data_IF_838489825645
#
_entry.id   IF_838489825645
#
_cell.length_a   1.000
_cell.length_b   1.000
_cell.length_c   1.000
_cell.angle_alpha   90.00
_cell.angle_beta   90.00
_cell.angle_gamma   90.00
#
_symmetry.space_group_name_H-M   'P 1'
#
loop_
_entity.id
_entity.type
_entity.pdbx_description
1 polymer ?
#
# COMPACT_ATOMS: atom_id res chain seq x y z
N UNK A 1 9.43 -9.03 13.38
CA UNK A 1 11.01 -7.91 13.35
C UNK A 1 10.92 -6.58 13.01
N UNK A 2 9.60 -6.19 14.09
CA UNK A 2 8.96 -4.72 14.46
C UNK A 2 9.29 -4.18 13.47
N UNK A 3 10.19 -2.28 13.64
CA UNK A 3 9.63 -1.52 12.60
C UNK A 3 10.40 -2.08 11.39
N UNK A 4 11.66 -2.92 11.02
CA UNK A 4 12.11 -3.61 10.10
C UNK A 4 11.41 -4.30 9.19
N UNK A 5 10.30 -5.36 9.94
CA UNK A 5 9.20 -5.98 9.06
C UNK A 5 8.27 -5.07 8.42
N UNK A 6 7.76 -3.69 8.85
CA UNK A 6 7.20 -2.87 7.97
C UNK A 6 7.66 -2.35 7.28
N UNK A 7 9.26 -2.37 7.42
CA UNK A 7 9.93 -1.29 5.94
C UNK A 7 10.29 -2.36 4.96
N UNK A 8 10.38 -3.81 5.27
CA UNK A 8 10.23 -5.36 4.49
C UNK A 8 9.45 -5.56 3.74
N UNK A 9 7.99 -5.19 4.44
CA UNK A 9 6.56 -5.50 3.80
C UNK A 9 6.38 -3.98 2.77
N UNK A 10 6.97 -2.65 2.85
CA UNK A 10 6.64 -1.37 2.03
C UNK A 10 7.66 -1.99 0.91
N UNK A 11 8.93 -2.57 1.36
CA UNK A 11 9.91 -2.90 0.37
C UNK A 11 8.90 -3.83 -0.83
N UNK A 12 8.41 -4.45 -0.82
CA UNK A 12 7.37 -5.13 -1.63
C UNK A 12 6.59 -4.76 -2.17
N UNK A 13 5.53 -3.68 -1.66
CA UNK A 13 4.96 -2.99 -2.25
C UNK A 13 5.71 -2.37 -3.68
N UNK A 14 6.43 -1.40 -2.99
CA UNK A 14 7.58 -0.88 -4.05
C UNK A 14 7.87 -1.49 -4.65
N UNK A 15 8.33 -2.51 -4.74
CA UNK A 15 9.05 -3.18 -6.03
C UNK A 15 8.38 -3.54 -7.39
N UNK A 16 6.68 -4.06 -6.58
CA UNK A 16 5.65 -4.71 -7.63
C UNK A 16 5.16 -3.37 -8.00
N UNK A 17 4.95 -2.35 -7.51
CA UNK A 17 4.70 -1.30 -7.88
C UNK A 17 5.61 -0.25 -8.95
N UNK A 18 6.84 -0.57 -8.87
CA UNK A 18 7.98 0.20 -9.77
C UNK A 18 8.00 -1.07 -11.06
N UNK A 19 8.22 -2.59 -10.72
CA UNK A 19 7.54 -3.09 -11.69
C UNK A 19 6.76 -3.05 -12.84
N UNK A 20 5.66 -2.59 -12.61
CA UNK A 20 4.26 -2.31 -12.96
C UNK A 20 4.44 -1.09 -13.62
N UNK A 21 4.91 0.19 -13.20
CA UNK A 21 5.21 1.35 -13.74
C UNK A 21 6.19 1.09 -14.75
N UNK A 22 7.29 0.27 -14.91
CA UNK A 22 8.18 -0.02 -16.15
C UNK A 22 7.93 -1.46 -16.90
N UNK A 23 7.09 -2.19 -16.70
CA UNK A 23 6.69 -3.34 -17.63
C UNK A 23 5.40 -2.92 -18.05
N UNK A 24 4.36 -2.62 -17.44
CA UNK A 24 2.94 -2.92 -18.03
C UNK A 24 2.20 -4.05 -17.55
N UNK A 25 3.80 -5.38 -17.02
CA UNK A 25 3.13 -6.49 -17.01
C UNK A 25 2.08 -7.03 -15.66
N UNK A 26 1.89 -6.39 -14.78
CA UNK A 26 1.75 -6.33 -13.61
C UNK A 26 -0.14 -7.30 -13.50
N UNK A 27 -0.54 -8.00 -13.24
CA UNK A 27 -1.96 -8.44 -12.95
C UNK A 27 -2.18 -7.31 -12.10
N UNK A 28 -3.16 -6.27 -12.59
CA UNK A 28 -3.71 -5.62 -11.24
C UNK A 28 -4.75 -6.36 -10.02
N UNK A 29 -4.80 -8.01 -10.00
CA UNK A 29 -5.03 -8.73 -9.09
C UNK A 29 -3.73 -8.76 -8.31
N UNK A 30 -2.57 -8.90 -8.12
CA UNK A 30 -1.52 -8.56 -7.47
C UNK A 30 -1.41 -7.44 -6.44
N UNK A 31 -2.10 -6.26 -6.93
CA UNK A 31 -2.07 -5.24 -6.00
C UNK A 31 -3.19 -5.12 -5.53
N UNK A 32 -4.76 -6.02 -5.66
CA UNK A 32 -5.52 -5.85 -4.85
C UNK A 32 -4.86 -6.81 -3.80
N UNK A 33 -4.40 -8.20 -4.12
CA UNK A 33 -4.07 -8.95 -3.31
C UNK A 33 -3.17 -8.27 -1.83
N UNK A 34 -1.97 -7.57 -2.45
CA UNK A 34 -1.14 -6.82 -1.80
C UNK A 34 -1.56 -5.57 -0.78
N UNK A 35 -2.50 -4.97 -1.56
CA UNK A 35 -3.80 -4.34 -0.48
C UNK A 35 -4.26 -4.77 0.29
N UNK A 36 -4.87 -5.98 0.14
CA UNK A 36 -5.50 -6.62 1.05
C UNK A 36 -5.04 -7.25 2.65
N UNK A 37 -3.86 -7.71 2.04
CA UNK A 37 -3.05 -8.16 2.70
C UNK A 37 -2.59 -7.27 3.52
N UNK A 38 -1.93 -5.81 3.52
CA UNK A 38 -1.56 -5.31 4.42
C UNK A 38 -2.10 -3.94 4.63
N UNK A 39 -2.79 -3.40 4.13
CA UNK A 39 -3.66 -1.97 4.32
C UNK A 39 -5.09 -2.74 4.78
N UNK A 40 -5.49 -3.78 3.78
CA UNK A 40 -7.17 -4.03 4.48
C UNK A 40 -7.43 -5.05 5.39
N UNK A 41 -6.46 -5.96 5.96
CA UNK A 41 -6.42 -6.41 7.37
C UNK A 41 -5.65 -5.77 8.33
N UNK A 42 -6.53 -5.69 9.42
CA UNK A 42 -6.78 -4.63 10.78
C UNK A 42 -5.59 -5.34 10.99
N UNK A 43 -4.95 -6.47 11.48
CA UNK A 43 -3.68 -6.60 12.28
C UNK A 43 -2.45 -5.99 11.97
N UNK A 44 -2.92 -6.12 10.77
CA UNK A 44 -1.49 -6.28 9.59
C UNK A 44 -1.16 -4.42 9.53
N UNK A 45 -2.79 -3.78 9.66
CA UNK A 45 -2.73 -2.04 9.24
C UNK A 45 -2.56 -1.63 10.97
N UNK A 46 -2.60 -2.37 11.97
CA UNK A 46 -2.57 -1.91 13.34
C UNK A 46 -0.41 -2.01 13.48
N UNK A 47 -0.34 -3.36 12.97
CA UNK A 47 1.15 -3.84 12.73
C UNK A 47 2.31 -2.24 12.17
N UNK A 48 1.82 -1.98 11.03
CA UNK A 48 2.45 -1.03 10.60
C UNK A 48 2.28 0.30 11.05
N UNK A 49 1.36 0.65 11.46
CA UNK A 49 0.97 1.72 11.98
C UNK A 49 1.69 1.78 13.30
N UNK A 50 2.00 1.20 14.28
CA UNK A 50 2.49 0.68 15.78
C UNK A 50 4.11 0.94 15.67
N UNK A 51 4.55 -0.12 14.28
CA UNK A 51 5.86 -0.13 13.95
C UNK A 51 6.73 0.71 13.13
N UNK A 52 6.01 1.33 12.09
CA UNK A 52 6.82 2.01 11.54
C UNK A 52 5.55 3.03 10.26
N UNK A 53 4.88 3.90 10.67
CA UNK A 53 3.74 4.71 10.39
C UNK A 53 4.45 5.58 9.12
N UNK A 54 5.73 5.65 9.12
CA UNK A 54 5.86 6.19 7.54
C UNK A 54 6.00 5.00 6.79
N UNK A 55 5.76 4.06 6.67
CA UNK A 55 5.94 2.44 5.80
C UNK A 55 4.95 2.81 5.31
N UNK A 56 3.55 2.72 6.70
CA UNK A 56 2.48 2.62 6.34
C UNK A 56 1.82 4.37 5.03
N UNK A 57 2.10 5.06 5.39
CA UNK A 57 2.26 6.21 4.62
C UNK A 57 2.87 6.10 3.51
N UNK A 58 3.92 5.88 3.31
CA UNK A 58 4.76 5.55 2.15
C UNK A 58 4.09 4.22 0.79
N UNK A 59 3.38 3.25 1.92
CA UNK A 59 2.57 1.87 0.97
C UNK A 59 1.37 2.70 0.29
N UNK A 60 0.57 3.53 1.14
CA UNK A 60 -0.53 3.78 0.96
C UNK A 60 -0.15 5.28 -0.69
N UNK A 61 0.58 5.77 -0.27
CA UNK A 61 1.04 6.68 -1.07
C UNK A 61 1.43 5.97 -2.48
N UNK A 62 2.44 5.06 -2.94
CA UNK A 62 2.36 4.07 -3.61
C UNK A 62 1.22 3.39 -4.38
N UNK A 63 0.10 2.39 -3.51
CA UNK A 63 -1.02 2.46 -3.94
C UNK A 63 -2.09 3.75 -4.47
N UNK A 64 -2.18 4.77 -4.29
CA UNK A 64 -2.53 5.97 -4.57
C UNK A 64 -1.62 6.18 -6.16
N UNK A 65 -1.00 6.27 -6.17
CA UNK A 65 -0.27 6.40 -7.55
C UNK A 65 -0.27 5.05 -8.75
N UNK A 66 -0.59 3.94 -8.12
CA UNK A 66 -0.67 3.30 -9.02
C UNK A 66 -1.74 3.40 -9.69
N UNK A 67 -2.75 3.37 -9.06
CA UNK A 67 -4.19 4.29 -9.52
C UNK A 67 -4.36 5.21 -10.31
N UNK A 68 -3.75 6.17 -9.92
CA UNK A 68 -3.66 7.61 -11.08
C UNK A 68 -3.21 7.46 -12.26
N UNK A 69 -2.29 6.11 -12.01
CA UNK A 69 -1.26 5.87 -13.49
C UNK A 69 -2.48 4.83 -14.31
N UNK A 70 -3.57 4.23 -13.75
CA UNK A 70 -4.43 3.18 -14.10
C UNK A 70 -3.40 1.97 -14.23
N UNK A 71 -2.75 1.82 -13.17
CA UNK A 71 -1.96 0.42 -13.00
C UNK A 71 -2.54 -0.60 -11.99
N UNK A 72 -3.57 0.20 -11.32
CA UNK A 72 -4.32 -0.15 -9.99
C UNK A 72 -5.81 -0.22 -10.41
N UNK A 73 -6.81 -0.79 -10.26
CA UNK A 73 -8.31 -0.34 -9.84
C UNK A 73 -8.99 -1.13 -8.76
N UNK A 74 -9.00 -1.08 -7.96
CA UNK A 74 -9.62 -1.51 -6.37
C UNK A 74 -10.83 -1.67 -6.41
N UNK A 75 -11.52 -2.50 -6.36
CA UNK A 75 -12.77 -2.88 -5.67
C UNK A 75 -13.85 -2.58 -5.19
N UNK A 76 -13.39 -1.55 -4.30
CA UNK A 76 -14.27 -0.72 -3.38
C UNK A 76 -14.13 0.93 -4.40
N UNK A 77 -15.51 1.63 -3.74
CA UNK A 77 -16.01 2.53 -4.41
C UNK A 77 -14.45 4.05 -3.30
N UNK A 78 -14.45 3.29 -2.49
CA UNK A 78 -14.26 4.31 -1.18
C UNK A 78 -12.46 4.41 -0.94
N UNK A 79 -11.75 4.10 -1.91
CA UNK A 79 -10.46 3.17 -1.53
C UNK A 79 -9.33 4.52 -2.09
N UNK A 80 -9.77 5.38 -2.22
CA UNK A 80 -9.21 7.13 -2.23
C UNK A 80 -9.12 7.82 -1.21
N UNK A 81 -10.73 7.62 -0.23
CA UNK A 81 -10.37 8.11 0.93
C UNK A 81 -9.57 7.34 1.90
N UNK A 82 -10.24 5.92 1.71
CA UNK A 82 -8.77 4.91 2.85
C UNK A 82 -7.93 5.33 2.96
N UNK A 83 -7.19 5.28 1.63
CA UNK A 83 -5.39 5.71 1.69
C UNK A 83 -5.17 7.40 2.01
N UNK A 84 -6.20 7.86 1.57
CA UNK A 84 -5.69 9.69 1.98
C UNK A 84 -5.84 9.56 3.77
N UNK A 85 -7.00 8.65 4.56
CA UNK A 85 -6.97 9.04 5.52
C UNK A 85 -5.97 7.94 6.08
N UNK A 86 -5.45 7.27 5.72
CA UNK A 86 -3.94 6.30 6.37
C UNK A 86 -2.98 6.91 6.50
N UNK A 87 -3.21 7.98 5.04
CA UNK A 87 -1.84 9.02 4.94
C UNK A 87 -2.21 9.95 6.34
N UNK A 88 -2.72 10.62 6.51
CA UNK A 88 -3.46 11.41 7.59
C UNK A 88 -2.84 11.04 9.15
N UNK A 89 -3.36 10.00 9.46
CA UNK A 89 -3.55 8.70 10.62
C UNK A 89 -2.21 8.82 10.45
N UNK A 90 -1.22 8.27 10.00
CA UNK A 90 0.29 8.26 9.55
C UNK A 90 1.58 9.43 10.20
N UNK A 91 0.46 10.54 9.76
CA UNK A 91 1.17 11.95 10.11
C UNK A 91 0.93 12.40 11.40
N UNK A 92 0.41 12.00 12.18
CA UNK A 92 -0.11 12.10 13.30
C UNK A 92 1.00 11.31 14.29
#
# INVERSE_FOLDING_TARGET
HGPRGASELLETVDRLVAFAETTGRVAPSLLDALHAAYLGDEAVRAFLMDQNPQAAAAMAARFADARRRGLWHARRNDIDADLAALRAEAAE
#
